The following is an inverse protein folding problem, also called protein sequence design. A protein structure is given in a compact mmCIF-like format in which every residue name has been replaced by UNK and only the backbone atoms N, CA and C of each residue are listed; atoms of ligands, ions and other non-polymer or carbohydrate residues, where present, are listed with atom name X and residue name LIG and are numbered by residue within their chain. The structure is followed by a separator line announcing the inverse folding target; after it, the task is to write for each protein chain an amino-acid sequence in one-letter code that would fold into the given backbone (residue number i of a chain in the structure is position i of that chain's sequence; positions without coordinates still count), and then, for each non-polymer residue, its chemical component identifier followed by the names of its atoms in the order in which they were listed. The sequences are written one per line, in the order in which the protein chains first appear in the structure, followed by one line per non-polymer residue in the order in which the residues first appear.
data_IF_462168123770
#
_entry.id   IF_462168123770
#
_cell.length_a   1.000
_cell.length_b   1.000
_cell.length_c   1.000
_cell.angle_alpha   90.00
_cell.angle_beta   90.00
_cell.angle_gamma   90.00
#
_symmetry.space_group_name_H-M   'P 1'
#
loop_
_entity.id
_entity.type
_entity.pdbx_description
1 polymer ?
#
# COMPACT_ATOMS: atom_id res chain seq x y z
N UNK A 1 -4.39 -7.65 -27.05
CA UNK A 1 -3.31 -7.93 -27.77
C UNK A 1 -2.68 -8.58 -26.22
N UNK A 2 -2.56 -10.00 -26.62
CA UNK A 2 -2.01 -10.48 -25.13
C UNK A 2 -0.60 -10.45 -24.90
N UNK A 3 -0.03 -9.86 -23.89
CA UNK A 3 1.77 -9.72 -23.92
C UNK A 3 2.22 -10.71 -24.22
N UNK A 4 3.01 -11.07 -24.45
CA UNK A 4 4.01 -12.31 -24.70
C UNK A 4 4.79 -12.59 -23.70
N UNK A 5 4.25 -14.10 -22.86
CA UNK A 5 5.05 -14.66 -21.73
C UNK A 5 7.02 -14.54 -22.33
N UNK A 6 7.62 -13.45 -22.15
CA UNK A 6 9.01 -13.79 -22.39
C UNK A 6 9.47 -15.00 -21.09
N UNK A 7 10.13 -16.32 -21.38
CA UNK A 7 10.20 -17.29 -20.54
C UNK A 7 12.17 -17.25 -20.21
N UNK A 8 12.48 -15.54 -20.81
CA UNK A 8 13.57 -16.06 -20.76
C UNK A 8 14.80 -15.32 -19.69
N UNK A 9 14.30 -14.74 -18.35
CA UNK A 9 14.51 -14.38 -17.73
C UNK A 9 14.31 -14.74 -16.27
N UNK A 10 13.54 -15.52 -16.14
CA UNK A 10 13.27 -16.09 -14.68
C UNK A 10 14.00 -16.43 -13.74
N UNK A 11 14.93 -15.97 -12.93
CA UNK A 11 15.73 -16.34 -11.62
C UNK A 11 14.91 -17.38 -10.82
N UNK A 12 15.30 -18.31 -10.77
CA UNK A 12 14.76 -19.36 -9.94
C UNK A 12 14.56 -18.80 -8.53
N UNK A 13 13.14 -19.04 -8.15
CA UNK A 13 12.65 -18.29 -6.81
C UNK A 13 12.91 -19.49 -5.77
N UNK A 14 14.48 -19.51 -5.41
CA UNK A 14 14.45 -20.68 -4.30
C UNK A 14 14.15 -20.15 -2.88
N UNK A 15 12.98 -20.44 -2.34
CA UNK A 15 12.01 -20.03 -1.63
C UNK A 15 10.76 -21.20 -1.07
N UNK A 16 11.04 -21.56 0.38
CA UNK A 16 10.12 -22.33 0.25
C UNK A 16 8.49 -21.71 0.90
N UNK A 17 7.64 -21.43 0.25
CA UNK A 17 6.26 -21.05 1.08
C UNK A 17 5.65 -22.21 1.83
N UNK A 18 5.15 -21.00 2.79
CA UNK A 18 4.80 -22.01 3.99
C UNK A 18 3.92 -23.16 3.50
N UNK A 19 3.95 -24.12 4.07
CA UNK A 19 3.32 -25.56 3.54
C UNK A 19 1.86 -25.18 3.61
N UNK A 20 0.93 -24.53 4.32
CA UNK A 20 -0.27 -24.37 3.98
C UNK A 20 -0.72 -23.50 2.79
N UNK A 21 0.46 -22.41 2.38
CA UNK A 21 -0.11 -21.71 1.07
C UNK A 21 0.46 -22.17 -0.22
N UNK A 22 1.23 -23.42 -0.18
CA UNK A 22 1.82 -24.12 -1.09
C UNK A 22 0.83 -24.96 -1.43
N UNK A 23 -0.02 -25.73 -0.32
CA UNK A 23 -1.00 -26.37 -0.71
C UNK A 23 -2.12 -25.94 -0.90
N UNK A 24 -2.47 -24.51 -0.72
CA UNK A 24 -4.03 -23.68 -1.33
C UNK A 24 -3.33 -23.45 -2.52
N UNK A 25 -2.42 -22.76 -2.94
CA UNK A 25 -2.13 -23.10 -4.60
C UNK A 25 -1.94 -24.19 -5.45
N UNK A 26 -1.70 -24.94 -4.75
CA UNK A 26 -1.95 -26.17 -5.40
C UNK A 26 -2.52 -26.88 -5.65
N UNK A 27 -4.02 -27.21 -4.81
CA UNK A 27 -5.26 -27.34 -4.83
C UNK A 27 -5.77 -26.37 -5.96
N UNK A 28 -5.55 -25.16 -5.78
CA UNK A 28 -6.33 -24.47 -6.49
C UNK A 28 -5.62 -24.40 -8.26
N UNK A 29 -4.09 -24.62 -8.31
CA UNK A 29 -3.97 -24.68 -9.72
C UNK A 29 -4.32 -25.96 -10.68
N UNK A 30 -5.00 -27.49 -9.50
CA UNK A 30 -5.27 -28.61 -9.88
C UNK A 30 -6.93 -28.47 -10.18
N UNK A 31 -7.70 -27.21 -9.27
CA UNK A 31 -8.81 -27.29 -9.79
C UNK A 31 -9.10 -26.52 -11.13
N UNK A 32 -8.07 -25.49 -11.43
CA UNK A 32 -7.79 -24.56 -12.79
C UNK A 32 -7.57 -25.54 -13.42
N UNK A 33 -7.15 -26.26 -13.71
CA UNK A 33 -6.18 -27.38 -14.64
C UNK A 33 -4.86 -26.27 -15.37
N UNK A 34 -4.52 -25.36 -14.08
CA UNK A 34 -3.13 -24.58 -14.75
C UNK A 34 -2.12 -25.22 -13.83
N UNK A 35 -0.61 -24.41 -14.51
CA UNK A 35 0.12 -24.72 -13.77
C UNK A 35 0.75 -23.72 -12.58
N UNK A 36 0.85 -24.10 -11.47
CA UNK A 36 0.94 -23.85 -10.22
C UNK A 36 2.17 -22.08 -9.96
N UNK A 37 2.62 -22.28 -11.26
CA UNK A 37 3.74 -21.10 -11.55
C UNK A 37 3.41 -20.00 -12.23
N UNK A 38 1.95 -20.42 -12.64
CA UNK A 38 1.36 -19.25 -13.27
C UNK A 38 0.43 -18.36 -12.00
N UNK A 39 -0.09 -19.70 -11.22
CA UNK A 39 -0.54 -18.43 -9.73
C UNK A 39 0.47 -17.92 -8.82
N UNK A 40 1.32 -18.65 -8.95
CA UNK A 40 2.51 -17.61 -7.98
C UNK A 40 2.91 -16.20 -8.90
N UNK A 41 3.27 -16.25 -10.19
CA UNK A 41 3.65 -15.10 -10.87
C UNK A 41 2.55 -13.93 -10.28
N UNK A 42 1.35 -14.72 -10.52
CA UNK A 42 0.56 -13.56 -10.12
C UNK A 42 -0.04 -13.05 -9.07
N UNK A 43 -0.10 -14.25 -7.78
CA UNK A 43 0.25 -13.47 -6.47
C UNK A 43 1.36 -12.74 -6.21
N UNK A 44 2.20 -12.45 -7.25
CA UNK A 44 3.53 -11.75 -6.52
C UNK A 44 3.41 -9.94 -7.21
N UNK A 45 2.38 -10.38 -8.69
CA UNK A 45 1.81 -9.06 -9.28
C UNK A 45 0.90 -8.00 -8.20
N UNK A 46 0.20 -9.15 -7.83
CA UNK A 46 -1.38 -8.82 -6.71
C UNK A 46 -0.59 -8.09 -5.43
N UNK A 47 0.72 -9.06 -5.50
CA UNK A 47 1.36 -8.23 -3.71
C UNK A 47 1.35 -6.94 -3.92
N UNK A 48 2.75 -6.93 -5.25
CA UNK A 48 3.16 -5.97 -5.59
C UNK A 48 2.16 -4.53 -6.01
N UNK A 49 1.00 -4.88 -6.82
CA UNK A 49 0.11 -4.31 -6.92
C UNK A 49 -0.66 -3.58 -5.13
N UNK A 50 -0.82 -4.37 -4.42
CA UNK A 50 -1.12 -3.82 -3.32
C UNK A 50 -0.34 -3.07 -2.38
N UNK A 51 1.13 -3.51 -2.36
CA UNK A 51 1.88 -2.54 -1.61
C UNK A 51 1.79 -1.19 -2.20
N UNK A 52 1.86 -0.84 -3.49
CA UNK A 52 1.85 0.28 -4.46
C UNK A 52 0.76 1.16 -4.02
N UNK A 53 -0.37 0.97 -3.28
CA UNK A 53 -1.67 1.36 -3.25
C UNK A 53 -1.59 1.81 -1.90
N UNK A 54 -0.80 1.32 -1.07
CA UNK A 54 -0.81 1.20 0.77
C UNK A 54 -0.08 2.44 0.59
N UNK A 55 1.49 2.19 -0.03
CA UNK A 55 2.09 3.19 0.20
C UNK A 55 1.85 4.40 -0.67
N UNK A 56 0.84 4.42 -1.16
CA UNK A 56 -0.03 5.77 -1.73
C UNK A 56 -1.15 6.02 -0.22
N UNK A 57 -1.81 5.49 0.10
CA UNK A 57 -2.82 5.64 0.78
C UNK A 57 -1.81 6.24 2.15
N UNK A 58 -1.00 5.63 2.79
CA UNK A 58 0.22 5.96 3.44
C UNK A 58 0.80 7.16 3.73
N UNK A 59 0.86 7.70 2.31
CA UNK A 59 1.77 8.79 1.95
C UNK A 59 0.82 10.12 2.17
N UNK A 60 -0.67 9.56 1.54
CA UNK A 60 -1.63 10.85 1.43
C UNK A 60 -2.17 10.61 2.91
N UNK A 61 -2.28 10.03 4.01
CA UNK A 61 -2.50 9.92 5.64
C UNK A 61 -1.61 10.54 6.61
N UNK A 62 -0.09 10.67 6.19
CA UNK A 62 0.65 11.48 6.46
C UNK A 62 0.84 13.15 6.09
N UNK A 63 0.57 13.21 4.98
CA UNK A 63 0.41 14.64 4.75
C UNK A 63 -0.87 15.03 5.05
N UNK A 64 -1.92 14.39 5.43
CA UNK A 64 -3.29 15.07 5.75
C UNK A 64 -3.04 15.33 7.17
N UNK A 65 -2.04 14.26 8.13
CA UNK A 65 -1.69 14.59 9.39
C UNK A 65 -1.14 15.92 9.82
N UNK A 66 0.02 16.18 9.06
CA UNK A 66 0.71 17.33 8.94
C UNK A 66 0.05 18.26 8.46
N UNK A 67 -1.20 18.47 7.84
CA UNK A 67 -1.85 19.34 7.22
C UNK A 67 -2.80 19.98 8.37
N UNK A 68 -3.29 19.31 9.03
CA UNK A 68 -4.30 18.87 10.13
C UNK A 68 -3.56 19.72 11.50
N UNK A 69 -2.07 19.38 11.53
CA UNK A 69 -1.22 20.07 12.66
C UNK A 69 -1.39 21.23 12.74
N UNK A 70 -0.80 21.86 11.11
CA UNK A 70 -0.48 23.15 11.03
C UNK A 70 -1.23 24.05 11.05
N UNK A 71 -2.80 23.05 10.92
CA UNK A 71 -4.22 24.05 11.02
C UNK A 71 -4.71 24.26 12.82
N UNK A 72 -4.18 23.21 13.00
CA UNK A 72 -4.34 23.67 14.51
C UNK A 72 -3.58 24.54 15.25
N UNK A 73 -2.12 24.85 14.86
CA UNK A 73 -1.28 25.66 15.33
C UNK A 73 -1.63 27.23 14.76
N UNK A 74 -2.11 27.28 13.53
CA UNK A 74 -2.53 28.79 12.88
C UNK A 74 -3.99 29.04 13.73
N UNK A 75 -4.77 28.31 14.04
CA UNK A 75 -5.82 28.83 14.86
C UNK A 75 -5.62 28.63 16.01
N UNK A 76 -4.74 28.23 16.91
CA UNK A 76 -4.14 28.70 18.24
C UNK A 76 -3.83 29.91 18.21
N UNK A 77 -2.41 30.44 17.49
CA UNK A 77 -1.77 31.28 17.30
C UNK A 77 -2.68 32.75 16.93
N UNK A 78 -3.54 32.49 16.34
CA UNK A 78 -4.53 33.37 15.90
C UNK A 78 -5.68 33.60 17.34
N UNK A 79 -5.93 32.73 18.25
CA UNK A 79 -7.01 32.58 18.94
C UNK A 79 -6.36 33.83 19.94
N UNK A 80 -5.17 33.20 20.17
CA UNK A 80 -3.95 34.43 20.90
C UNK A 80 -4.26 35.71 20.88
N UNK A 81 -4.07 36.07 19.21
CA UNK A 81 -4.08 37.29 18.97
C UNK A 81 -5.12 37.96 19.28
N UNK A 82 -5.97 37.61 18.67
CA UNK A 82 -7.42 37.71 19.15
C UNK A 82 -7.75 38.34 20.60
N UNK A 83 -7.10 37.14 21.18
CA UNK A 83 -7.63 37.39 22.82
C UNK A 83 -6.50 38.35 23.33
N UNK A 84 -5.26 38.73 23.36
CA UNK A 84 -4.82 39.39 23.34
C UNK A 84 -5.66 41.24 22.81
N UNK A 85 -5.67 41.04 21.83
CA UNK A 85 -6.60 42.75 21.35
C UNK A 85 -7.69 43.16 22.00
N UNK A 86 -8.49 41.89 22.18
CA UNK A 86 -10.15 42.34 22.95
C UNK A 86 -9.44 43.02 24.84
N UNK A 87 -7.89 42.00 25.25
CA UNK A 87 -7.64 42.56 26.07
C UNK A 87 -7.11 43.50 26.07
N UNK A 88 -6.59 44.45 25.31
CA UNK A 88 -6.08 45.59 24.91
C UNK A 88 -7.35 46.77 24.97
N UNK A 89 -8.21 46.26 24.69
CA UNK A 89 -9.74 47.46 23.73
C UNK A 89 -10.88 46.76 24.68
N UNK A 90 -10.62 46.98 26.40
CA UNK A 90 -11.44 46.92 27.09
C UNK A 90 -13.40 47.67 27.00
#
# INVERSE_FOLDING_TARGET
MERPINSETRKPINITLNPYLTNRLANLAEERDIPIERLMDKAVDLLLEYMEDNDTVNQVKYSNNEAIEKNNELIAKSREFINKKQAQNP
#
